data_IF_133559178821
#
_entry.id   IF_133559178821
#
_cell.length_a   1.000
_cell.length_b   1.000
_cell.length_c   1.000
_cell.angle_alpha   90.00
_cell.angle_beta   90.00
_cell.angle_gamma   90.00
#
_symmetry.space_group_name_H-M   'P 1'
#
loop_
_entity.id
_entity.type
_entity.pdbx_description
1 polymer ?
#
# COMPACT_ATOMS: atom_id res chain seq x y z
N UNK A 1 20.31 -14.21 -0.60
CA UNK A 1 19.96 -14.65 -1.05
C UNK A 1 18.52 -15.09 -2.28
N UNK A 2 18.91 -16.23 -2.87
CA UNK A 2 18.84 -16.40 -4.03
C UNK A 2 17.41 -17.22 -4.13
N UNK A 3 16.34 -16.36 -4.26
CA UNK A 3 15.16 -16.95 -4.83
C UNK A 3 14.74 -17.43 -6.20
N UNK A 4 14.38 -18.69 -6.32
CA UNK A 4 13.95 -19.26 -7.83
C UNK A 4 12.75 -18.74 -8.03
N UNK A 5 12.65 -17.28 -8.38
CA UNK A 5 11.35 -16.44 -9.22
C UNK A 5 11.81 -16.63 -10.61
N UNK A 6 10.27 -17.00 -11.22
CA UNK A 6 10.02 -16.53 -12.65
C UNK A 6 9.94 -14.95 -12.82
N UNK A 7 8.86 -14.45 -11.65
CA UNK A 7 8.66 -12.97 -12.12
C UNK A 7 8.99 -12.67 -10.88
N UNK A 8 8.71 -11.16 -10.66
CA UNK A 8 9.76 -10.42 -9.66
C UNK A 8 8.20 -10.75 -8.24
N UNK A 9 8.58 -10.73 -7.44
CA UNK A 9 7.58 -10.91 -5.97
C UNK A 9 7.40 -9.42 -5.32
N UNK A 10 6.49 -9.00 -5.07
CA UNK A 10 6.02 -7.81 -4.13
C UNK A 10 5.57 -7.96 -2.90
N UNK A 11 5.90 -7.76 -1.80
CA UNK A 11 6.00 -7.51 -0.58
C UNK A 11 5.18 -6.33 -0.27
N UNK A 12 3.52 -5.93 0.62
CA UNK A 12 3.28 -4.74 0.49
C UNK A 12 2.90 -4.34 1.83
N UNK A 13 3.38 -3.16 2.90
CA UNK A 13 2.50 -3.34 3.60
C UNK A 13 1.64 -1.74 3.51
N UNK A 14 0.20 -1.34 4.50
CA UNK A 14 -0.64 -0.78 4.40
C UNK A 14 -0.59 0.13 5.97
N UNK A 15 -0.53 1.51 5.69
CA UNK A 15 -1.39 1.85 6.91
C UNK A 15 -2.54 2.80 6.77
N UNK A 16 -3.46 2.57 7.24
CA UNK A 16 -4.79 2.96 6.82
C UNK A 16 -5.65 3.99 7.68
N UNK A 17 -7.32 4.40 7.35
CA UNK A 17 -7.64 4.82 8.55
C UNK A 17 -8.20 4.29 9.59
N UNK A 18 -8.25 2.61 9.23
CA UNK A 18 -9.10 1.87 9.96
C UNK A 18 -9.09 0.86 9.54
N UNK A 19 -9.97 -0.06 9.82
CA UNK A 19 -10.18 -1.49 9.20
C UNK A 19 -11.43 -1.96 8.33
N UNK A 20 -12.00 -1.59 8.47
CA UNK A 20 -13.07 -1.65 7.42
C UNK A 20 -12.82 -1.19 6.13
N UNK A 21 -12.72 -2.76 5.31
CA UNK A 21 -12.66 -2.42 4.04
C UNK A 21 -13.04 -1.91 3.37
N UNK A 22 -14.72 -1.48 3.20
CA UNK A 22 -15.45 -0.62 2.15
C UNK A 22 -15.53 1.09 2.52
N UNK A 23 -14.97 0.95 4.14
CA UNK A 23 -15.25 2.26 4.33
C UNK A 23 -14.16 3.22 4.61
N UNK A 24 -12.94 2.48 5.21
CA UNK A 24 -11.50 2.92 5.53
C UNK A 24 -10.79 2.83 4.37
N UNK A 25 -9.52 3.97 4.17
CA UNK A 25 -9.01 4.08 3.11
C UNK A 25 -7.45 4.04 3.42
N UNK A 26 -6.77 3.77 2.66
CA UNK A 26 -5.19 3.97 2.72
C UNK A 26 -4.25 5.56 2.96
N UNK A 27 -4.03 5.43 3.78
CA UNK A 27 -2.85 6.83 4.04
C UNK A 27 -1.12 6.33 3.64
N UNK A 28 -0.57 5.57 3.81
CA UNK A 28 0.64 5.17 3.07
C UNK A 28 0.28 3.72 2.73
N UNK A 29 1.60 3.69 1.73
CA UNK A 29 1.77 2.05 1.11
C UNK A 29 3.09 2.15 1.12
N UNK A 30 3.60 1.08 1.72
CA UNK A 30 5.04 0.61 1.58
C UNK A 30 5.04 -0.91 0.66
N UNK A 31 6.05 -0.76 -0.15
CA UNK A 31 6.16 -1.69 -1.56
C UNK A 31 7.30 -2.14 -1.65
N UNK A 32 8.27 -3.50 -1.53
CA UNK A 32 9.27 -4.20 -1.43
C UNK A 32 9.11 -4.95 -3.04
N UNK A 33 9.83 -4.66 -3.89
CA UNK A 33 10.13 -5.65 -4.80
C UNK A 33 10.98 -6.66 -4.96
N UNK A 34 11.18 -7.70 -5.34
CA UNK A 34 12.31 -8.43 -5.46
C UNK A 34 12.63 -9.30 -6.92
N UNK A 35 13.08 -9.23 -7.57
CA UNK A 35 13.34 -9.35 -8.72
C UNK A 35 13.38 -10.71 -9.09
N UNK A 36 13.66 -11.43 -10.12
CA UNK A 36 14.39 -12.94 -10.28
C UNK A 36 15.83 -12.82 -10.23
N UNK A 37 15.94 -11.68 -10.62
CA UNK A 37 17.35 -11.64 -10.33
C UNK A 37 18.18 -11.22 -8.84
N UNK A 38 17.69 -11.40 -8.14
CA UNK A 38 17.60 -10.81 -6.52
C UNK A 38 17.88 -9.43 -6.22
N UNK A 39 18.03 -8.68 -7.12
CA UNK A 39 17.75 -7.18 -7.33
C UNK A 39 16.25 -6.43 -6.34
N UNK A 40 16.29 -5.21 -5.54
CA UNK A 40 15.36 -5.50 -4.29
C UNK A 40 15.12 -3.43 -4.98
N UNK A 41 14.12 -3.10 -4.71
CA UNK A 41 13.39 -2.05 -4.95
C UNK A 41 12.26 -1.78 -3.82
N UNK A 42 12.28 -0.38 -3.43
CA UNK A 42 11.42 0.15 -2.17
C UNK A 42 11.28 1.25 -2.42
N UNK A 43 9.79 0.85 -2.37
CA UNK A 43 8.64 2.47 -2.88
C UNK A 43 7.75 2.77 -1.37
N UNK A 44 7.92 4.25 -1.12
CA UNK A 44 6.92 4.75 -0.04
C UNK A 44 6.00 5.70 -0.72
N UNK A 45 4.96 5.77 -0.73
CA UNK A 45 3.70 6.87 -1.15
C UNK A 45 3.02 7.14 0.39
N UNK A 46 2.95 7.87 0.64
CA UNK A 46 1.92 8.34 1.20
C UNK A 46 0.37 8.84 0.42
N UNK A 47 -0.77 8.59 1.03
CA UNK A 47 -1.62 9.52 0.30
C UNK A 47 -2.59 10.13 1.10
N UNK A 48 -3.51 11.17 0.52
CA UNK A 48 -4.47 11.88 0.92
C UNK A 48 -5.77 10.65 0.62
N UNK A 49 -6.36 10.37 2.66
CA UNK A 49 -7.07 9.42 2.15
C UNK A 49 -8.71 9.90 1.93
N UNK A 50 -8.73 11.25 1.63
CA UNK A 50 -9.73 11.89 1.61
C UNK A 50 -11.16 12.33 2.33
N UNK A 51 -10.68 11.57 3.54
CA UNK A 51 -11.74 11.89 5.00
C UNK A 51 -10.46 11.62 5.89
N UNK A 52 -11.33 12.29 7.22
CA UNK A 52 -10.24 12.47 8.27
C UNK A 52 -10.03 11.28 8.97
N UNK A 53 -8.65 11.06 9.51
CA UNK A 53 -8.13 9.82 9.75
C UNK A 53 -8.09 9.66 11.54
N UNK A 54 -9.40 9.01 11.81
CA UNK A 54 -9.02 8.42 13.75
C UNK A 54 -8.08 8.65 14.32
N UNK A 55 -8.58 9.27 15.75
CA UNK A 55 -7.29 9.41 16.40
C UNK A 55 -6.38 8.35 16.66
N UNK A 56 -7.62 6.96 16.57
CA UNK A 56 -7.22 5.48 17.33
C UNK A 56 -6.42 5.37 16.39
N UNK A 57 -6.36 5.80 15.06
CA UNK A 57 -5.24 5.11 13.74
C UNK A 57 -4.35 6.12 13.96
N UNK A 58 -4.40 7.42 13.59
CA UNK A 58 -3.33 7.94 14.04
C UNK A 58 -2.18 7.64 15.47
N UNK A 59 -2.74 7.37 16.46
CA UNK A 59 -2.18 6.68 17.42
C UNK A 59 -0.98 5.43 17.18
N UNK A 60 -1.42 4.73 16.70
CA UNK A 60 -0.55 3.68 16.13
C UNK A 60 0.27 3.80 15.27
N UNK A 61 -0.06 4.31 13.54
CA UNK A 61 0.97 4.49 13.19
C UNK A 61 1.66 6.54 12.65
N UNK A 62 0.79 6.84 13.38
CA UNK A 62 1.72 8.14 14.08
C UNK A 62 1.30 9.37 12.52
N UNK A 63 0.97 9.02 11.67
CA UNK A 63 0.21 9.82 10.05
C UNK A 63 -1.24 10.66 10.95
N UNK A 64 -0.89 11.76 10.75
CA UNK A 64 -2.13 12.60 11.08
C UNK A 64 -2.63 13.42 10.04
N UNK A 65 -3.86 13.72 9.89
CA UNK A 65 -4.19 14.85 8.74
C UNK A 65 -3.67 15.60 8.42
N UNK A 66 -3.20 16.36 8.68
CA UNK A 66 -1.65 17.45 8.66
C UNK A 66 -0.53 16.83 7.90
N UNK A 67 -0.54 15.78 8.06
CA UNK A 67 0.52 15.03 7.15
C UNK A 67 0.52 14.20 6.12
N UNK A 68 -1.04 14.43 5.49
CA UNK A 68 -1.28 14.08 3.91
C UNK A 68 -2.10 15.12 3.86
N UNK A 69 -2.24 16.02 4.09
CA UNK A 69 -3.36 17.05 3.59
C UNK A 69 -2.72 17.74 2.07
N UNK A 70 -1.11 17.80 2.05
CA UNK A 70 -0.65 17.85 0.82
C UNK A 70 -0.11 16.51 -0.24
N UNK A 71 -0.97 15.60 0.26
CA UNK A 71 -0.08 14.38 -0.56
C UNK A 71 -1.41 14.10 -1.58
N UNK A 72 -0.81 12.96 -2.83
CA UNK A 72 -1.68 12.94 -3.85
C UNK A 72 -2.81 12.18 -3.50
N UNK A 73 -4.05 11.88 -3.79
CA UNK A 73 -5.04 10.99 -3.32
C UNK A 73 -4.40 9.58 -3.86
N UNK A 74 -5.69 8.54 -3.81
CA UNK A 74 -5.61 7.10 -4.52
C UNK A 74 -5.62 7.26 -5.69
N UNK A 75 -6.22 8.04 -6.34
CA UNK A 75 -6.88 8.33 -7.35
C UNK A 75 -5.53 8.71 -8.39
N UNK A 76 -4.99 9.76 -8.02
CA UNK A 76 -3.76 10.38 -8.41
C UNK A 76 -2.76 9.71 -8.55
N UNK A 77 -2.52 8.50 -8.15
CA UNK A 77 -1.20 7.75 -8.05
C UNK A 77 -1.48 5.94 -8.65
N UNK A 78 -2.66 5.59 -8.26
CA UNK A 78 -3.25 4.71 -8.75
C UNK A 78 -2.60 3.93 -10.42
N UNK A 79 -2.36 4.80 -11.21
CA UNK A 79 -1.80 4.29 -12.19
C UNK A 79 -0.86 4.24 -12.47
N UNK A 80 0.39 4.63 -11.56
CA UNK A 80 1.45 4.33 -11.01
C UNK A 80 2.26 3.26 -10.39
N UNK A 81 0.68 3.32 -9.55
CA UNK A 81 1.23 2.00 -8.65
C UNK A 81 0.77 1.01 -9.20
N UNK A 82 -0.27 0.65 -10.07
CA UNK A 82 -0.93 -0.71 -10.76
C UNK A 82 0.65 -0.91 -12.04
N UNK A 83 1.09 0.34 -12.51
CA UNK A 83 2.10 0.04 -13.10
C UNK A 83 3.48 -0.77 -12.70
N UNK A 84 3.69 -0.46 -11.41
CA UNK A 84 4.79 -1.10 -10.36
C UNK A 84 4.65 -2.40 -10.09
N UNK A 85 3.18 -2.66 -10.13
CA UNK A 85 2.63 -4.27 -9.40
C UNK A 85 2.60 -5.20 -10.51
N UNK A 86 2.32 -4.47 -11.94
CA UNK A 86 1.89 -5.29 -13.05
C UNK A 86 3.00 -6.21 -13.11
N UNK A 87 2.67 -7.53 -13.64
CA UNK A 87 3.51 -8.81 -13.92
C UNK A 87 4.27 -9.47 -12.59
N UNK A 88 3.95 -8.33 -11.11
CA UNK A 88 4.56 -9.19 -10.08
C UNK A 88 3.45 -10.72 -9.22
N UNK A 89 3.58 -11.24 -8.81
CA UNK A 89 3.35 -12.01 -7.71
C UNK A 89 3.21 -10.80 -6.23
N UNK A 90 1.97 -11.29 -6.13
CA UNK A 90 1.92 -10.41 -4.66
C UNK A 90 1.78 -11.33 -3.38
N UNK A 91 2.52 -10.77 -2.37
CA UNK A 91 2.71 -11.31 -1.02
C UNK A 91 2.78 -10.40 0.37
N UNK A 92 2.74 -10.21 1.17
CA UNK A 92 2.23 -8.84 2.07
C UNK A 92 2.36 -9.80 3.59
N UNK A 93 2.52 -8.72 4.42
CA UNK A 93 1.85 -9.20 6.17
C UNK A 93 0.23 -8.70 5.78
N UNK A 94 -0.16 -9.87 6.59
CA UNK A 94 -1.59 -10.09 7.01
C UNK A 94 -2.69 -10.12 5.31
N UNK A 95 -1.94 -10.02 4.31
CA UNK A 95 -2.10 -9.89 3.04
C UNK A 95 -3.74 -10.30 2.89
N UNK A 96 -3.53 -11.60 3.20
CA UNK A 96 -5.11 -12.33 2.14
C UNK A 96 -6.20 -11.81 3.40
N UNK A 97 -6.49 -11.38 4.18
CA UNK A 97 -6.93 -10.80 5.65
C UNK A 97 -7.44 -9.19 5.30
N UNK A 98 -6.37 -8.54 5.17
CA UNK A 98 -6.78 -6.87 5.40
C UNK A 98 -5.87 -6.27 4.11
N UNK A 99 -4.69 -6.40 3.78
CA UNK A 99 -3.75 -5.47 3.06
C UNK A 99 -4.63 -5.48 1.43
N UNK A 100 -4.55 -7.10 0.92
CA UNK A 100 -4.98 -7.12 -0.05
C UNK A 100 -6.52 -7.04 -0.42
N UNK A 101 -7.24 -7.03 0.15
CA UNK A 101 -8.97 -6.80 0.16
C UNK A 101 -9.01 -5.52 -0.06
N UNK A 102 -7.92 -4.54 0.97
CA UNK A 102 -8.12 -3.17 0.99
C UNK A 102 -7.34 -2.58 -0.17
N UNK A 103 -6.17 -2.72 -0.65
CA UNK A 103 -5.82 -2.47 -2.18
C UNK A 103 -6.87 -2.83 -3.08
N UNK A 104 -7.33 -4.27 -3.05
CA UNK A 104 -8.20 -4.12 -4.26
C UNK A 104 -9.37 -3.42 -4.05
N UNK A 105 -9.86 -2.98 -2.87
CA UNK A 105 -10.98 -1.77 -2.97
C UNK A 105 -11.05 -0.36 -3.19
N UNK A 106 -9.39 0.07 -2.84
CA UNK A 106 -8.82 0.91 -3.72
C UNK A 106 -8.69 1.30 -5.05
N UNK A 107 -8.51 0.34 -5.85
CA UNK A 107 -8.42 0.45 -6.97
C UNK A 107 -9.88 0.36 -7.56
N UNK A 108 -11.21 -0.25 -6.95
CA UNK A 108 -12.39 -0.01 -7.43
C UNK A 108 -12.31 1.36 -7.58
#
# INVERSE_FOLDING_TARGET
>A
MKLNLQRPIVFFDLETTGVQITRDRIVEISILKISPDGERETKTRRINPEMPIPAEASAVHGITDADVADCPTFAQVARSLYAWLEGCDIAGFNSNRFDVPMLVEEFL
#
